data_IF_090996763759
#
_entry.id   IF_090996763759
#
_cell.length_a   1.000
_cell.length_b   1.000
_cell.length_c   1.000
_cell.angle_alpha   90.00
_cell.angle_beta   90.00
_cell.angle_gamma   90.00
#
_symmetry.space_group_name_H-M   'P 1'
#
loop_
_entity.id
_entity.type
_entity.pdbx_description
1 polymer ?
#
# COMPACT_ATOMS: atom_id res chain seq x y z
N UNK A 1 1.65 8.01 -19.15
CA UNK A 1 1.70 7.97 -17.47
C UNK A 1 1.88 6.45 -17.74
N UNK A 2 3.54 6.30 -16.98
CA UNK A 2 3.53 4.27 -17.01
C UNK A 2 2.78 3.97 -15.85
N UNK A 3 2.83 2.82 -15.77
CA UNK A 3 2.15 1.86 -14.86
C UNK A 3 2.69 2.08 -13.54
N UNK A 4 4.01 2.17 -13.52
CA UNK A 4 4.74 2.49 -12.55
C UNK A 4 4.40 3.81 -11.45
N UNK A 5 4.15 4.48 -12.29
CA UNK A 5 3.52 5.89 -12.21
C UNK A 5 2.19 6.42 -11.65
N UNK A 6 1.41 5.08 -12.11
CA UNK A 6 -0.08 5.16 -11.42
C UNK A 6 0.14 4.46 -10.10
N UNK A 7 1.11 3.25 -10.10
CA UNK A 7 1.07 2.75 -8.90
C UNK A 7 1.49 4.00 -7.62
N UNK A 8 2.73 4.29 -8.11
CA UNK A 8 3.04 5.17 -7.10
C UNK A 8 2.39 6.25 -6.71
N UNK A 9 1.62 6.76 -7.85
CA UNK A 9 0.57 7.85 -7.48
C UNK A 9 -0.65 7.70 -5.86
N UNK A 10 -1.06 6.05 -6.40
CA UNK A 10 -1.98 5.21 -5.98
C UNK A 10 -1.42 4.80 -4.47
N UNK A 11 -0.12 4.79 -4.15
CA UNK A 11 0.91 4.64 -3.14
C UNK A 11 0.73 5.48 -1.64
N UNK A 12 1.27 6.24 -2.67
CA UNK A 12 1.95 7.24 -1.91
C UNK A 12 1.05 8.01 -0.74
N UNK A 13 -0.44 8.57 -1.24
CA UNK A 13 -0.76 8.86 0.09
C UNK A 13 -1.43 7.63 1.02
N UNK A 14 -1.06 6.40 0.88
CA UNK A 14 -1.62 5.17 1.46
C UNK A 14 -0.26 5.39 2.33
N UNK A 15 0.71 5.20 2.05
CA UNK A 15 2.62 5.06 2.59
C UNK A 15 2.45 6.37 3.72
N UNK A 16 2.02 7.45 3.10
CA UNK A 16 2.17 8.73 3.99
C UNK A 16 1.24 8.53 5.48
N UNK A 17 0.23 7.63 4.86
CA UNK A 17 -0.73 7.84 6.37
C UNK A 17 -0.28 6.59 6.81
N UNK A 18 0.71 5.53 6.79
CA UNK A 18 1.02 4.34 7.51
C UNK A 18 2.28 5.06 8.00
N UNK A 19 3.15 6.06 7.90
CA UNK A 19 4.30 6.87 8.18
C UNK A 19 3.73 7.53 9.63
N UNK A 20 2.75 8.09 9.11
CA UNK A 20 1.50 8.43 10.52
C UNK A 20 1.07 7.64 11.47
N UNK A 21 0.55 6.41 11.31
CA UNK A 21 0.50 5.40 11.98
C UNK A 21 2.07 4.83 12.54
N UNK A 22 3.04 4.52 12.29
CA UNK A 22 4.07 4.40 12.77
C UNK A 22 4.66 5.29 13.59
N UNK A 23 4.47 6.48 13.16
CA UNK A 23 5.04 7.76 14.58
C UNK A 23 3.66 7.63 15.68
N UNK A 24 3.06 7.37 15.34
CA UNK A 24 1.80 7.31 16.61
C UNK A 24 1.52 6.17 17.01
N UNK A 25 2.01 5.01 16.89
CA UNK A 25 1.92 3.43 17.32
C UNK A 25 3.67 3.17 17.48
N UNK A 26 4.85 3.57 17.07
CA UNK A 26 6.30 3.61 17.20
C UNK A 26 6.67 3.38 19.20
N UNK A 27 6.22 4.02 19.73
CA UNK A 27 6.22 3.37 21.12
C UNK A 27 6.22 1.93 21.88
N UNK A 28 4.77 1.29 20.39
CA UNK A 28 4.46 0.34 20.40
C UNK A 28 5.46 -1.23 19.93
N UNK A 29 5.94 -1.88 20.66
CA UNK A 29 6.58 -2.62 19.29
C UNK A 29 5.95 -3.85 18.82
N UNK A 30 5.65 -3.38 17.87
CA UNK A 30 4.61 -4.16 16.96
C UNK A 30 5.36 -5.54 16.86
N UNK A 31 4.89 -6.47 16.83
CA UNK A 31 5.26 -8.08 17.32
C UNK A 31 5.49 -8.74 16.00
N UNK A 32 4.85 -8.12 14.52
CA UNK A 32 4.46 -8.36 13.54
C UNK A 32 4.25 -7.24 12.90
N UNK A 33 5.03 -7.32 11.49
CA UNK A 33 4.84 -6.05 10.45
C UNK A 33 3.18 -6.17 10.01
N UNK A 34 2.63 -4.81 9.84
CA UNK A 34 1.16 -4.59 8.96
C UNK A 34 1.25 -5.11 8.02
N UNK A 35 0.29 -6.00 7.60
CA UNK A 35 -0.11 -6.31 6.38
C UNK A 35 -1.06 -5.32 5.62
N UNK A 36 -0.94 -5.37 4.50
CA UNK A 36 -1.98 -4.70 3.72
C UNK A 36 -2.80 -5.48 2.69
N UNK A 37 -4.06 -5.45 2.65
CA UNK A 37 -4.79 -6.19 1.87
C UNK A 37 -5.93 -5.12 1.27
N UNK A 38 -6.25 -5.13 -0.04
CA UNK A 38 -7.45 -4.20 -0.73
C UNK A 38 -8.00 -5.37 -0.99
N UNK A 39 -9.32 -4.77 -0.13
CA UNK A 39 -10.51 -5.70 -0.46
C UNK A 39 -11.28 -4.90 -1.32
N UNK A 40 -11.84 -5.30 -2.63
CA UNK A 40 -13.12 -4.95 -3.60
C UNK A 40 -14.29 -5.47 -2.66
N UNK A 41 -15.33 -4.59 -2.41
CA UNK A 41 -16.15 -4.78 -1.58
C UNK A 41 -17.23 -5.58 -2.60
N UNK A 42 -17.78 -6.91 -2.04
CA UNK A 42 -18.45 -7.27 -3.40
C UNK A 42 -20.05 -7.10 -4.02
N UNK A 43 -20.47 -5.99 -3.22
CA UNK A 43 -21.04 -4.53 -3.41
C UNK A 43 -20.69 -4.23 -4.68
N UNK A 44 -19.65 -3.81 -4.80
CA UNK A 44 -19.12 -3.04 -5.79
C UNK A 44 -19.34 -3.77 -7.18
N UNK A 45 -20.37 -3.58 -8.40
CA UNK A 45 -20.75 -4.30 -9.30
C UNK A 45 -19.65 -4.39 -10.42
N UNK A 46 -20.48 -5.43 -11.41
CA UNK A 46 -18.94 -5.55 -12.45
C UNK A 46 -18.33 -4.62 -13.28
N UNK A 47 -18.54 -3.68 -12.64
CA UNK A 47 -17.45 -2.59 -13.25
C UNK A 47 -16.07 -2.17 -12.82
N UNK A 48 -15.42 -1.57 -13.64
CA UNK A 48 -14.04 -1.61 -13.83
C UNK A 48 -13.71 -0.64 -11.95
N UNK A 49 -13.19 -0.93 -11.59
CA UNK A 49 -12.58 -0.10 -9.90
C UNK A 49 -11.57 0.80 -10.85
N UNK A 50 -12.53 2.37 -10.21
CA UNK A 50 -11.64 3.33 -10.43
C UNK A 50 -11.17 3.91 -9.49
N UNK A 51 -10.10 4.41 -9.09
CA UNK A 51 -9.16 5.36 -8.57
C UNK A 51 -8.85 6.89 -8.95
N UNK A 52 -9.90 7.38 -8.67
CA UNK A 52 -9.62 9.04 -9.44
C UNK A 52 -10.31 8.45 -11.31
N UNK A 53 -8.52 9.28 -11.94
CA UNK A 53 -8.66 8.76 -13.25
C UNK A 53 -8.53 7.64 -13.69
N UNK A 54 -7.82 7.03 -12.92
CA UNK A 54 -7.43 5.80 -13.29
C UNK A 54 -8.25 4.43 -12.80
N UNK A 55 -8.36 3.47 -13.95
CA UNK A 55 -8.94 1.98 -14.21
C UNK A 55 -8.13 1.36 -13.36
N UNK A 56 -8.42 0.69 -12.03
CA UNK A 56 -7.26 -0.35 -11.22
C UNK A 56 -8.09 -1.78 -12.03
N UNK A 57 -7.18 -2.19 -12.79
CA UNK A 57 -7.41 -3.65 -12.36
C UNK A 57 -6.98 -4.69 -11.30
N UNK A 58 -7.25 -5.54 -11.44
CA UNK A 58 -6.73 -6.83 -10.75
C UNK A 58 -5.36 -6.56 -10.31
N UNK A 59 -4.67 -6.90 -11.63
CA UNK A 59 -3.32 -6.93 -11.70
C UNK A 59 -2.28 -5.51 -11.23
N UNK A 60 -3.12 -4.21 -11.07
CA UNK A 60 -3.25 -2.93 -10.85
C UNK A 60 -2.82 -2.93 -9.34
N UNK A 61 -3.80 -3.75 -8.52
CA UNK A 61 -4.24 -3.63 -7.24
C UNK A 61 -2.72 -4.63 -6.38
N UNK A 62 -3.16 -5.87 -6.84
CA UNK A 62 -1.90 -6.49 -6.43
C UNK A 62 -0.43 -5.83 -6.51
N UNK A 63 -0.30 -5.55 -7.76
CA UNK A 63 1.11 -4.31 -7.73
C UNK A 63 1.34 -2.87 -6.68
N UNK A 64 0.26 -2.70 -6.54
CA UNK A 64 0.11 -1.66 -5.92
C UNK A 64 0.21 -2.21 -4.02
N UNK A 65 -0.53 -3.42 -4.05
CA UNK A 65 -0.34 -3.84 -2.63
C UNK A 65 1.05 -4.40 -2.21
N UNK A 66 1.65 -5.37 -3.53
CA UNK A 66 3.28 -5.56 -2.99
C UNK A 66 4.13 -4.12 -3.04
N UNK A 67 3.56 -3.29 -3.49
CA UNK A 67 4.57 -2.09 -3.22
C UNK A 67 4.56 -1.27 -2.23
N UNK A 68 2.95 -1.53 -1.36
CA UNK A 68 2.95 -1.20 -0.09
C UNK A 68 3.47 -1.80 0.92
N UNK A 69 3.54 -2.84 0.53
CA UNK A 69 4.10 -4.35 1.36
C UNK A 69 5.65 -4.04 1.57
N UNK A 70 6.56 -3.99 0.52
CA UNK A 70 7.85 -3.64 0.20
C UNK A 70 7.99 -2.71 1.17
N UNK A 71 7.37 -1.34 1.00
CA UNK A 71 7.57 0.08 1.73
C UNK A 71 7.47 -0.21 3.59
N UNK A 72 6.63 -1.03 3.96
CA UNK A 72 6.42 -1.34 5.29
C UNK A 72 7.66 -2.24 5.66
N UNK A 73 7.89 -3.53 4.90
CA UNK A 73 9.03 -3.91 5.18
C UNK A 73 10.25 -3.30 5.15
N UNK A 74 10.47 -2.28 4.55
CA UNK A 74 11.80 -1.35 4.19
C UNK A 74 11.69 -0.29 5.59
N UNK A 75 10.56 -0.03 5.86
CA UNK A 75 10.34 0.99 7.36
C UNK A 75 10.70 0.21 8.55
N UNK A 76 10.33 -1.15 8.68
CA UNK A 76 10.26 -2.13 9.87
C UNK A 76 11.49 -3.02 10.02
N UNK A 77 11.80 -3.61 8.56
CA UNK A 77 13.45 -4.04 9.14
C UNK A 77 14.37 -2.76 9.19
N UNK A 78 15.26 -3.09 10.38
CA UNK A 78 16.19 -2.29 10.18
C UNK A 78 17.25 -2.51 9.44
N UNK A 79 17.39 -1.61 8.36
CA UNK A 79 19.11 -2.03 8.17
C UNK A 79 20.01 -2.52 8.76
N UNK A 80 19.94 -4.21 8.57
CA UNK A 80 21.73 -4.41 9.23
C UNK A 80 22.76 -3.85 8.25
N UNK A 81 23.14 -2.82 8.33
CA UNK A 81 24.25 -2.54 8.14
C UNK A 81 25.08 -2.92 8.55
N UNK A 82 25.80 -3.87 8.06
CA UNK A 82 26.56 -5.20 8.18
C UNK A 82 28.02 -4.58 8.88
#
# INVERSE_FOLDING_TARGET
>A
MTEDEMIKKIAEPIIKQLEKFEKEFGDRPMAQLPQVKFVKEADMGDGPFMVGDIEVTDELLEKVEAYIQDEIEMMHKPTILH
#
